data_IF_684641221224
#
_entry.id   IF_684641221224
#
_cell.length_a   1.000
_cell.length_b   1.000
_cell.length_c   1.000
_cell.angle_alpha   90.00
_cell.angle_beta   90.00
_cell.angle_gamma   90.00
#
_symmetry.space_group_name_H-M   'P 1'
#
loop_
_entity.id
_entity.type
_entity.pdbx_description
1 polymer ?
#
# COMPACT_ATOMS: atom_id res chain seq x y z
N UNK A 1 -11.48 -33.74 -59.75
CA UNK A 1 -10.79 -33.33 -58.89
C UNK A 1 -11.29 -32.48 -58.12
N UNK A 2 -11.15 -32.22 -56.41
CA UNK A 2 -12.24 -31.40 -55.57
C UNK A 2 -10.83 -31.84 -54.40
N UNK A 3 -10.82 -30.50 -54.23
CA UNK A 3 -9.42 -29.88 -53.25
C UNK A 3 -10.38 -29.07 -52.34
N UNK A 4 -10.38 -29.93 -50.93
CA UNK A 4 -10.84 -28.68 -49.61
C UNK A 4 -9.69 -28.04 -49.63
N UNK A 5 -9.85 -26.69 -48.81
CA UNK A 5 -10.12 -26.29 -47.87
C UNK A 5 -10.89 -25.09 -47.29
N UNK A 6 -11.04 -24.98 -46.20
CA UNK A 6 -10.48 -24.91 -44.57
C UNK A 6 -11.45 -24.29 -43.81
N UNK A 7 -11.56 -24.98 -42.64
CA UNK A 7 -12.14 -24.24 -41.20
C UNK A 7 -11.63 -22.77 -40.83
N UNK A 8 -11.89 -22.10 -41.16
CA UNK A 8 -11.54 -20.60 -40.41
C UNK A 8 -11.67 -21.35 -38.84
N UNK A 9 -10.81 -21.44 -38.18
CA UNK A 9 -10.26 -21.23 -36.92
C UNK A 9 -9.96 -20.21 -36.94
N UNK A 10 -11.41 -18.90 -36.43
CA UNK A 10 -10.97 -17.15 -35.66
C UNK A 10 -10.20 -17.82 -34.54
N UNK A 11 -8.67 -17.45 -34.87
CA UNK A 11 -7.36 -17.25 -33.78
C UNK A 11 -7.95 -16.24 -32.80
N UNK A 12 -8.14 -16.03 -31.61
CA UNK A 12 -8.89 -14.88 -30.74
C UNK A 12 -7.81 -13.97 -31.09
N UNK A 13 -7.87 -12.66 -31.20
CA UNK A 13 -7.06 -11.52 -31.86
C UNK A 13 -6.54 -11.04 -30.55
N UNK A 14 -4.95 -10.66 -30.69
CA UNK A 14 -4.36 -10.25 -29.72
C UNK A 14 -4.95 -9.55 -28.73
N UNK A 15 -4.54 -9.58 -27.31
CA UNK A 15 -5.03 -8.61 -26.68
C UNK A 15 -4.33 -6.96 -26.80
N UNK A 16 -5.64 -6.57 -26.61
CA UNK A 16 -4.55 -4.60 -26.85
C UNK A 16 -3.73 -5.05 -25.57
N UNK A 17 -2.39 -4.12 -25.36
CA UNK A 17 -1.73 -4.10 -24.17
C UNK A 17 -1.95 -3.48 -23.49
N UNK A 18 -3.27 -2.50 -23.24
CA UNK A 18 -3.92 -1.60 -22.70
C UNK A 18 -4.81 -1.78 -21.91
N UNK A 19 -5.07 -3.12 -21.57
CA UNK A 19 -6.40 -3.63 -20.26
C UNK A 19 -5.88 -4.58 -19.27
N UNK A 20 -5.02 -4.31 -18.40
CA UNK A 20 -4.80 -4.48 -17.32
C UNK A 20 -5.62 -3.66 -16.48
N UNK A 21 -7.09 -3.57 -16.40
CA UNK A 21 -8.02 -2.98 -15.53
C UNK A 21 -7.84 -3.65 -13.89
N UNK A 22 -6.93 -3.23 -13.77
CA UNK A 22 -6.53 -3.89 -12.05
C UNK A 22 -7.70 -2.90 -11.36
N UNK A 23 -8.75 -4.04 -10.71
CA UNK A 23 -9.88 -2.91 -9.98
C UNK A 23 -9.10 -2.56 -8.99
N UNK A 24 -9.37 -0.90 -8.74
CA UNK A 24 -8.96 -0.48 -8.03
C UNK A 24 -8.45 -0.75 -6.77
N UNK A 25 -7.35 -0.98 -6.86
CA UNK A 25 -6.62 -1.51 -4.94
C UNK A 25 -8.01 -0.89 -3.71
N UNK A 26 -9.12 -1.29 -2.96
CA UNK A 26 -9.56 -0.38 -1.75
C UNK A 26 -8.07 0.27 -0.77
N UNK A 27 -8.69 1.23 0.09
CA UNK A 27 -7.95 1.89 0.55
C UNK A 27 -6.96 0.80 1.75
N UNK A 28 -7.84 0.00 2.37
CA UNK A 28 -7.45 -1.45 2.99
C UNK A 28 -6.48 -2.25 2.32
N UNK A 29 -6.68 -2.43 1.10
CA UNK A 29 -5.72 -3.19 0.59
C UNK A 29 -3.93 -2.92 0.56
N UNK A 30 -4.24 -1.30 0.25
CA UNK A 30 -2.81 -0.43 -0.18
C UNK A 30 -2.21 -0.04 0.94
N UNK A 31 -3.20 0.04 2.37
CA UNK A 31 -2.80 -0.30 3.55
C UNK A 31 -1.91 -1.46 3.95
N UNK A 32 -2.09 -2.80 3.75
CA UNK A 32 -2.27 -3.92 3.85
C UNK A 32 -0.82 -3.67 2.79
N UNK A 33 -1.00 -3.68 1.63
CA UNK A 33 0.53 -3.96 1.49
C UNK A 33 1.21 -3.09 1.63
N UNK A 34 1.09 -1.68 2.02
CA UNK A 34 2.49 -1.14 3.01
C UNK A 34 2.55 -1.74 4.12
N UNK A 35 1.99 -2.07 4.97
CA UNK A 35 2.45 -2.74 5.88
C UNK A 35 3.04 -4.11 5.77
N UNK A 36 2.83 -4.82 4.74
CA UNK A 36 3.81 -5.88 4.21
C UNK A 36 5.19 -5.15 3.75
N UNK A 37 5.41 -4.10 2.73
CA UNK A 37 6.24 -3.14 2.40
C UNK A 37 7.19 -3.05 3.90
N UNK A 38 6.43 -2.49 5.20
CA UNK A 38 6.92 -1.95 5.89
C UNK A 38 8.29 -3.47 6.46
N UNK A 39 7.72 -4.34 6.87
CA UNK A 39 8.02 -5.82 7.21
C UNK A 39 9.30 -6.33 6.15
N UNK A 40 9.54 -5.33 4.83
CA UNK A 40 10.77 -6.09 4.37
C UNK A 40 12.30 -5.47 5.09
N UNK A 41 13.12 -6.24 4.68
CA UNK A 41 14.43 -6.64 4.95
C UNK A 41 15.12 -5.46 4.37
N UNK A 42 14.89 -5.42 2.91
CA UNK A 42 15.74 -3.70 1.96
C UNK A 42 14.99 -2.33 3.24
N UNK A 43 16.29 -1.45 2.91
CA UNK A 43 15.82 -0.27 3.29
C UNK A 43 14.79 0.77 2.83
N UNK A 44 15.14 0.39 1.19
CA UNK A 44 14.45 1.54 0.61
C UNK A 44 12.93 0.82 0.18
N UNK A 45 12.56 -1.00 0.44
CA UNK A 45 11.28 -0.85 0.47
C UNK A 45 10.35 -0.48 1.47
N UNK A 46 11.34 -0.50 2.81
CA UNK A 46 10.32 -0.11 3.92
C UNK A 46 9.88 1.62 4.06
N UNK A 47 11.29 2.32 3.48
CA UNK A 47 11.10 3.42 2.80
C UNK A 47 9.74 4.00 1.91
N UNK A 48 9.43 3.01 0.99
CA UNK A 48 8.51 3.52 0.22
C UNK A 48 7.58 3.17 1.10
N UNK A 49 7.17 1.78 1.26
CA UNK A 49 6.05 1.45 2.39
C UNK A 49 5.56 2.43 3.32
N UNK A 50 6.41 2.78 4.25
CA UNK A 50 6.18 4.40 4.95
C UNK A 50 5.70 5.42 4.49
N UNK A 51 6.14 5.81 3.30
CA UNK A 51 5.45 6.90 2.67
C UNK A 51 4.57 6.59 1.68
N UNK A 52 4.34 5.75 1.86
CA UNK A 52 2.63 5.13 1.14
C UNK A 52 1.42 5.17 2.20
N UNK A 53 2.09 4.72 3.33
CA UNK A 53 1.21 4.45 4.31
C UNK A 53 0.99 5.71 4.63
N UNK A 54 1.68 6.76 5.33
CA UNK A 54 1.75 8.19 5.67
C UNK A 54 0.94 8.61 4.36
N UNK A 55 1.04 8.71 3.46
CA UNK A 55 -0.57 9.45 2.18
C UNK A 55 -1.41 8.62 2.19
N UNK A 56 -1.58 7.60 2.57
CA UNK A 56 -2.96 7.05 2.56
C UNK A 56 -3.37 7.46 3.55
N UNK A 57 -2.95 7.22 4.81
CA UNK A 57 -3.87 8.01 6.36
C UNK A 57 -3.58 9.56 6.43
N UNK A 58 -3.07 10.13 5.66
CA UNK A 58 -3.41 11.77 5.61
C UNK A 58 -4.10 11.63 4.49
N UNK A 59 -4.86 10.94 3.57
CA UNK A 59 -5.29 11.26 2.60
C UNK A 59 -6.95 10.80 3.15
N UNK A 60 -6.94 9.83 4.00
CA UNK A 60 -8.11 9.71 4.51
C UNK A 60 -8.46 10.51 5.60
N UNK A 61 -7.96 10.90 6.60
CA UNK A 61 -8.21 11.90 7.35
C UNK A 61 -8.62 12.99 6.77
N UNK A 62 -7.95 13.41 5.47
CA UNK A 62 -8.77 14.67 5.14
C UNK A 62 -10.01 14.55 5.16
N UNK A 63 -10.55 12.89 4.02
CA UNK A 63 -11.49 12.76 3.91
C UNK A 63 -12.95 12.27 4.99
N UNK A 64 -12.22 12.22 6.30
CA UNK A 64 -12.77 11.31 7.10
C UNK A 64 -13.46 9.82 6.80
N UNK A 65 -12.77 9.43 6.12
CA UNK A 65 -13.49 8.23 5.36
C UNK A 65 -12.97 6.47 5.93
N UNK A 66 -11.87 6.80 6.25
CA UNK A 66 -11.12 5.53 6.90
C UNK A 66 -10.99 5.16 8.80
N UNK A 67 -12.23 5.56 9.61
CA UNK A 67 -12.14 5.07 11.02
C UNK A 67 -11.27 3.70 11.30
N UNK A 68 -11.70 2.73 10.58
CA UNK A 68 -11.61 1.39 10.08
C UNK A 68 -9.71 0.95 10.48
N UNK A 69 -9.18 1.72 9.46
CA UNK A 69 -7.91 1.78 8.82
C UNK A 69 -7.27 2.17 10.12
N UNK A 70 -7.51 3.04 11.06
CA UNK A 70 -7.02 3.85 12.23
C UNK A 70 -7.07 2.79 13.08
N UNK A 71 -8.41 2.18 13.02
CA UNK A 71 -8.28 1.57 14.12
C UNK A 71 -7.62 -0.42 14.24
N UNK A 72 -7.23 -0.49 12.93
CA UNK A 72 -6.66 -1.81 12.40
C UNK A 72 -5.13 -1.36 12.80
N UNK A 73 -4.86 -0.39 12.35
CA UNK A 73 -3.11 0.39 12.96
C UNK A 73 -2.95 0.53 14.18
N UNK A 74 -3.89 1.00 15.19
CA UNK A 74 -3.54 0.65 16.51
C UNK A 74 -4.13 -0.62 17.07
N UNK A 75 -5.01 -1.22 16.76
CA UNK A 75 -5.01 -2.59 17.51
C UNK A 75 -3.57 -3.18 17.34
N UNK A 76 -3.69 -3.58 18.72
CA UNK A 76 -2.45 -3.90 19.70
C UNK A 76 -1.32 -4.79 18.57
N UNK A 77 -1.86 -5.89 18.09
CA UNK A 77 -0.77 -6.86 16.75
C UNK A 77 -0.25 -5.84 15.94
N UNK A 78 -1.31 -5.12 15.16
CA UNK A 78 -0.37 -3.93 13.95
C UNK A 78 0.24 -2.85 14.71
N UNK A 79 -0.23 -2.40 15.72
CA UNK A 79 0.58 -1.29 16.42
C UNK A 79 2.05 -1.46 17.04
N UNK A 80 2.41 -2.44 17.49
CA UNK A 80 3.46 -3.60 17.60
C UNK A 80 4.57 -3.11 16.57
N UNK A 81 3.86 -3.91 15.53
CA UNK A 81 4.19 -3.83 13.97
C UNK A 81 5.11 -2.80 13.19
N UNK A 82 3.72 -1.52 12.93
CA UNK A 82 4.38 -0.50 13.26
C UNK A 82 5.39 0.37 13.68
N UNK A 83 5.02 0.53 15.32
CA UNK A 83 5.89 1.44 15.88
C UNK A 83 7.35 0.62 15.82
N UNK A 84 7.31 -0.77 15.34
CA UNK A 84 8.66 -1.42 15.13
C UNK A 84 9.30 -1.08 13.96
N UNK A 85 8.69 -1.08 12.49
CA UNK A 85 8.94 0.21 11.66
C UNK A 85 9.52 1.41 11.64
N UNK A 86 8.79 2.30 12.57
CA UNK A 86 8.81 3.64 12.81
C UNK A 86 10.35 3.64 13.51
N UNK A 87 10.58 2.78 14.88
CA UNK A 87 11.58 2.68 15.09
C UNK A 87 12.88 2.55 14.40
N UNK A 88 13.06 1.39 13.74
CA UNK A 88 14.00 1.03 12.51
C UNK A 88 14.41 2.00 11.37
N UNK A 89 13.51 2.91 11.05
CA UNK A 89 13.50 3.97 10.02
C UNK A 89 14.08 5.27 10.59
N UNK A 90 13.65 5.24 11.83
CA UNK A 90 14.65 6.46 12.85
C UNK A 90 16.05 5.85 12.88
N UNK A 91 16.44 5.09 13.36
CA UNK A 91 17.42 4.56 13.12
C UNK A 91 18.58 4.49 12.06
N UNK A 92 18.22 4.23 10.49
CA UNK A 92 18.38 3.92 9.52
C UNK A 92 19.10 5.49 8.89
N UNK A 93 19.39 6.60 9.54
CA UNK A 93 20.01 8.14 9.53
C UNK A 93 19.72 8.32 8.56
N UNK A 94 18.77 7.80 7.36
CA UNK A 94 18.29 8.42 6.20
C UNK A 94 17.30 9.09 6.37
N UNK A 95 17.28 10.59 6.17
CA UNK A 95 15.99 12.13 6.48
C UNK A 95 15.22 11.64 5.31
N UNK A 96 15.09 10.90 4.50
CA UNK A 96 13.81 10.29 4.01
C UNK A 96 12.67 9.55 4.71
N UNK A 97 13.28 8.47 5.15
CA UNK A 97 13.07 7.54 5.91
C UNK A 97 12.43 8.39 7.57
N UNK A 98 13.56 8.96 8.11
CA UNK A 98 13.00 9.21 9.14
C UNK A 98 11.79 10.71 8.86
N UNK A 99 12.26 11.06 7.93
CA UNK A 99 10.81 12.18 7.80
C UNK A 99 9.73 11.32 7.46
N UNK A 100 9.81 9.99 6.78
CA UNK A 100 8.25 9.50 6.71
C UNK A 100 7.71 8.77 7.91
N UNK A 101 8.82 8.44 9.09
CA UNK A 101 8.95 7.60 10.11
C UNK A 101 7.66 8.70 10.94
N UNK A 102 8.18 9.75 11.28
CA UNK A 102 8.06 11.05 12.11
C UNK A 102 6.47 11.51 11.57
N UNK A 103 6.54 12.10 10.37
CA UNK A 103 5.24 12.16 9.69
C UNK A 103 3.93 10.82 9.93
N UNK A 104 4.04 10.35 10.26
CA UNK A 104 3.51 8.75 10.62
C UNK A 104 3.16 8.94 11.66
N UNK A 105 3.78 8.79 12.58
CA UNK A 105 3.72 9.12 14.06
C UNK A 105 3.10 10.15 14.48
N UNK A 106 2.73 11.52 13.70
CA UNK A 106 2.39 12.57 14.12
C UNK A 106 0.44 12.47 13.55
N UNK A 107 0.48 11.55 12.29
CA UNK A 107 -0.96 11.09 12.20
C UNK A 107 -1.46 10.03 12.67
N UNK A 108 -0.94 9.09 13.47
CA UNK A 108 -1.29 8.23 14.39
C UNK A 108 -1.51 8.67 15.45
N UNK A 109 -0.54 9.47 16.45
CA UNK A 109 -1.28 10.09 17.52
C UNK A 109 -2.64 10.99 17.14
N UNK A 110 -2.43 11.96 16.26
CA UNK A 110 -4.00 12.63 16.07
C UNK A 110 -4.93 11.99 15.33
N UNK A 111 -4.46 10.63 15.47
CA UNK A 111 -6.06 10.16 15.44
C UNK A 111 -6.28 9.58 16.46
N UNK A 112 -5.37 8.90 17.09
CA UNK A 112 -5.87 8.52 18.81
C UNK A 112 -6.57 9.65 19.79
N UNK A 113 -6.25 10.88 19.50
CA UNK A 113 -6.90 11.89 20.23
C UNK A 113 -8.64 12.33 20.03
N UNK A 114 -8.76 11.34 18.33
CA UNK A 114 -10.02 11.95 17.86
C UNK A 114 -10.76 10.39 18.06
N UNK A 115 -10.98 8.89 18.53
CA UNK A 115 -11.26 8.26 19.01
C UNK A 115 -11.39 8.04 20.43
#
# INVERSE_FOLDING_TARGET
AGAPPSSQSVAPEPADPGTVAGTPATVAERVDAALMGMRSQVARQRTLALNLLTQLLTQERIHRTCDAAFEYLLSGEQQVTTLTCIRMALDDRNTTALTAALQLLHVLMAADDEL
#
